data_IF_020911879134
#
_entry.id   IF_020911879134
#
_cell.length_a   1.000
_cell.length_b   1.000
_cell.length_c   1.000
_cell.angle_alpha   90.00
_cell.angle_beta   90.00
_cell.angle_gamma   90.00
#
_symmetry.space_group_name_H-M   'P 1'
#
loop_
_entity.id
_entity.type
_entity.pdbx_description
1 polymer ?
#
# COMPACT_ATOMS: atom_id res chain seq x y z
N UNK A 1 18.32 3.07 9.26
CA UNK A 1 19.17 1.82 9.15
C UNK A 1 19.44 1.93 7.79
N UNK A 2 20.44 1.64 7.08
CA UNK A 2 20.38 2.13 5.41
C UNK A 2 21.43 0.85 5.26
N UNK A 3 21.38 -0.18 3.44
CA UNK A 3 22.14 -0.45 2.81
C UNK A 3 22.22 -1.85 3.36
N UNK A 4 21.24 -2.48 4.45
CA UNK A 4 21.26 -3.86 5.05
C UNK A 4 20.50 -4.95 4.37
N UNK A 5 21.33 -6.22 4.03
CA UNK A 5 20.60 -7.18 3.43
C UNK A 5 20.40 -8.42 4.76
N UNK A 6 19.05 -8.68 4.71
CA UNK A 6 18.43 -9.30 5.82
C UNK A 6 17.24 -10.24 5.57
N UNK A 7 17.96 -11.31 5.98
CA UNK A 7 17.19 -12.72 5.40
C UNK A 7 17.55 -13.35 3.87
N UNK A 8 18.80 -12.97 3.09
CA UNK A 8 19.24 -13.44 2.15
C UNK A 8 20.96 -13.37 2.13
N UNK A 9 21.66 -14.13 1.40
CA UNK A 9 22.63 -14.53 1.24
C UNK A 9 23.59 -13.64 0.66
N UNK A 10 24.87 -13.66 0.95
CA UNK A 10 26.00 -12.12 0.09
C UNK A 10 25.32 -12.46 -1.53
N UNK A 11 24.66 -12.63 -2.45
CA UNK A 11 24.57 -12.74 -3.57
C UNK A 11 23.21 -11.92 -3.39
N UNK A 12 22.19 -11.80 -2.76
CA UNK A 12 21.04 -11.12 -2.73
C UNK A 12 19.83 -12.28 -3.20
N UNK A 13 20.12 -13.32 -3.66
CA UNK A 13 19.72 -14.46 -3.99
C UNK A 13 18.75 -15.43 -3.80
N UNK A 14 19.63 -15.96 -2.94
CA UNK A 14 19.25 -17.38 -1.79
C UNK A 14 18.49 -16.51 -0.55
N UNK A 15 17.74 -16.98 0.12
CA UNK A 15 16.97 -17.03 1.71
C UNK A 15 17.93 -17.40 2.52
N UNK A 16 18.36 -17.19 2.65
CA UNK A 16 19.07 -17.30 4.46
C UNK A 16 18.25 -16.93 5.85
N UNK A 17 17.07 -17.50 6.16
CA UNK A 17 15.95 -16.88 6.90
C UNK A 17 16.38 -16.57 8.53
N UNK A 18 16.22 -16.05 9.35
CA UNK A 18 16.11 -15.50 10.21
C UNK A 18 14.69 -16.02 10.76
N UNK A 19 14.66 -16.30 12.20
CA UNK A 19 13.52 -16.89 12.60
C UNK A 19 12.58 -16.18 12.86
N UNK A 20 12.14 -14.84 12.87
CA UNK A 20 10.84 -13.79 12.83
C UNK A 20 10.90 -12.74 11.70
N UNK A 21 11.00 -11.71 11.98
CA UNK A 21 10.75 -10.39 10.94
C UNK A 21 11.89 -9.88 10.60
N UNK A 22 12.13 -9.72 9.25
CA UNK A 22 12.99 -8.89 9.28
C UNK A 22 13.83 -7.95 9.96
N UNK A 23 12.73 -6.66 10.35
CA UNK A 23 13.31 -5.74 10.82
C UNK A 23 11.87 -5.47 11.83
N UNK A 24 12.10 -5.47 12.98
CA UNK A 24 11.22 -5.22 14.14
C UNK A 24 11.54 -3.52 14.96
N UNK A 25 10.25 -2.77 14.21
CA UNK A 25 10.28 -1.49 15.12
C UNK A 25 9.51 -1.39 16.07
N UNK A 26 10.24 -1.61 17.12
CA UNK A 26 9.42 -1.88 18.40
C UNK A 26 9.93 -0.08 19.41
N UNK A 27 9.19 0.69 19.08
CA UNK A 27 9.56 1.91 19.51
C UNK A 27 9.31 2.08 21.30
N UNK A 28 10.44 2.57 21.76
CA UNK A 28 10.67 2.85 23.23
C UNK A 28 10.66 4.25 23.59
N UNK A 29 10.28 4.57 24.54
CA UNK A 29 10.04 5.92 25.66
C UNK A 29 11.26 6.63 25.17
N UNK A 30 12.60 6.87 24.78
CA UNK A 30 13.84 7.46 24.78
C UNK A 30 14.60 7.62 23.39
N UNK A 31 13.39 7.31 22.46
CA UNK A 31 14.37 7.04 20.75
C UNK A 31 13.64 8.32 19.95
N UNK A 32 15.12 8.61 19.17
CA UNK A 32 14.01 9.37 17.95
C UNK A 32 13.05 8.99 16.58
N UNK A 33 12.64 9.69 15.80
CA UNK A 33 12.02 8.92 14.68
C UNK A 33 13.01 7.99 13.92
N UNK A 34 12.66 6.90 13.74
CA UNK A 34 12.84 5.52 12.68
C UNK A 34 13.16 6.11 11.02
N UNK A 35 14.07 5.29 10.52
CA UNK A 35 14.22 5.31 8.84
C UNK A 35 14.77 4.08 8.98
N UNK A 36 14.01 3.23 8.21
CA UNK A 36 14.65 1.81 7.16
C UNK A 36 14.54 2.65 5.90
N UNK A 37 15.76 2.21 5.02
CA UNK A 37 16.17 2.89 3.74
C UNK A 37 17.21 1.95 2.96
N UNK A 38 16.38 1.62 1.82
CA UNK A 38 17.55 0.69 0.76
C UNK A 38 18.50 0.05 1.65
N UNK A 39 17.32 -1.24 2.35
CA UNK A 39 17.88 -2.70 2.15
C UNK A 39 17.17 -3.37 1.39
N UNK A 40 17.59 -4.53 1.57
CA UNK A 40 16.98 -5.87 0.87
C UNK A 40 16.50 -6.67 2.26
N UNK A 41 15.46 -6.95 2.20
CA UNK A 41 14.44 -7.33 3.67
C UNK A 41 13.33 -8.36 2.85
N UNK A 42 13.78 -10.02 2.48
CA UNK A 42 14.12 -10.75 1.85
C UNK A 42 13.93 -12.05 2.61
N UNK A 43 13.17 -13.32 2.54
CA UNK A 43 13.59 -14.64 2.79
C UNK A 43 13.51 -14.75 4.62
N UNK A 44 13.03 -13.72 4.61
CA UNK A 44 12.18 -13.84 6.56
C UNK A 44 11.34 -14.98 6.86
N UNK A 45 11.19 -15.19 8.03
CA UNK A 45 10.46 -16.13 8.60
C UNK A 45 9.10 -15.70 8.83
N UNK A 46 8.89 -14.58 9.08
CA UNK A 46 7.75 -13.92 9.32
C UNK A 46 7.46 -12.75 8.80
N UNK A 47 6.94 -11.41 8.89
CA UNK A 47 7.51 -10.34 7.89
C UNK A 47 8.33 -9.75 7.58
N UNK A 48 8.78 -9.12 6.48
CA UNK A 48 9.71 -8.03 5.99
C UNK A 48 9.77 -7.10 7.26
N UNK A 49 9.25 -6.25 7.07
CA UNK A 49 9.42 -5.50 8.09
C UNK A 49 7.42 -5.15 9.41
N UNK A 50 8.11 -5.44 10.63
CA UNK A 50 6.67 -5.05 11.67
C UNK A 50 7.38 -4.10 12.51
N UNK A 51 6.06 -3.04 12.24
CA UNK A 51 5.90 -2.04 13.04
C UNK A 51 4.88 -1.93 14.17
N UNK A 52 5.53 -1.70 15.32
CA UNK A 52 4.34 -2.15 16.42
C UNK A 52 4.81 -0.30 16.78
N UNK A 53 3.89 0.51 16.59
CA UNK A 53 4.12 2.00 16.88
C UNK A 53 3.46 2.05 18.43
N UNK A 54 4.49 3.00 19.33
CA UNK A 54 4.08 2.94 20.40
C UNK A 54 3.38 4.11 21.05
N UNK A 55 3.01 4.65 21.91
CA UNK A 55 1.61 5.81 22.07
C UNK A 55 2.65 7.32 22.37
N UNK A 56 3.57 7.38 21.74
CA UNK A 56 4.47 8.36 21.75
C UNK A 56 4.38 9.35 20.49
N UNK A 57 4.02 8.58 19.62
CA UNK A 57 3.65 9.05 18.03
C UNK A 57 4.60 9.92 17.36
N UNK A 58 5.66 9.05 17.69
CA UNK A 58 6.90 9.44 16.92
C UNK A 58 7.04 9.02 15.11
N UNK A 59 7.23 9.25 14.20
CA UNK A 59 7.50 9.48 12.79
C UNK A 59 8.45 7.92 12.21
N UNK A 60 8.15 7.03 11.65
CA UNK A 60 8.68 6.17 11.15
C UNK A 60 8.93 5.91 9.25
N UNK A 61 9.54 5.93 8.91
CA UNK A 61 9.64 6.00 7.51
C UNK A 61 10.67 4.65 6.69
N UNK A 62 9.66 4.26 5.98
CA UNK A 62 10.68 2.73 5.21
C UNK A 62 10.25 3.41 4.19
N UNK A 63 11.28 3.50 3.22
CA UNK A 63 11.40 3.48 1.88
C UNK A 63 12.50 3.18 1.03
N UNK A 64 12.29 3.28 -0.31
CA UNK A 64 13.61 2.76 -1.35
C UNK A 64 14.40 1.31 -0.70
N UNK A 65 13.22 0.39 -0.36
CA UNK A 65 13.42 -1.06 0.19
C UNK A 65 13.35 -1.78 -0.94
N UNK A 66 14.22 -2.98 -1.00
CA UNK A 66 13.46 -4.06 -1.66
C UNK A 66 13.24 -5.43 -0.97
N UNK A 67 11.66 -5.59 -0.93
CA UNK A 67 10.57 -6.16 0.81
C UNK A 67 10.53 -7.71 -0.07
N UNK A 68 10.59 -9.02 0.24
CA UNK A 68 10.16 -10.15 -0.66
C UNK A 68 10.74 -10.68 -1.98
N UNK A 69 11.73 -9.32 -2.56
CA UNK A 69 12.28 -9.59 -3.92
C UNK A 69 13.79 -10.09 -3.80
N UNK A 70 14.39 -10.78 -4.42
CA UNK A 70 15.78 -10.54 -5.17
C UNK A 70 16.44 -9.41 -4.78
N UNK A 71 17.88 -8.91 -5.12
CA UNK A 71 18.49 -7.95 -5.19
C UNK A 71 18.16 -6.77 -6.47
N UNK A 72 18.08 -7.74 -7.79
CA UNK A 72 17.04 -7.11 -8.88
C UNK A 72 15.90 -6.08 -8.74
N UNK A 73 14.85 -6.85 -7.56
CA UNK A 73 13.82 -6.62 -7.04
C UNK A 73 12.93 -6.94 -8.51
N UNK A 74 13.18 -8.27 -9.12
CA UNK A 74 12.18 -8.57 -10.03
C UNK A 74 11.61 -9.97 -9.72
N UNK A 75 13.08 -11.02 -9.58
CA UNK A 75 12.98 -12.27 -9.30
C UNK A 75 11.89 -12.45 -7.30
N UNK A 76 11.51 -13.36 -6.87
CA UNK A 76 11.01 -13.75 -5.50
C UNK A 76 11.89 -14.43 -5.10
N UNK A 77 11.96 -13.63 -3.92
CA UNK A 77 12.84 -14.06 -2.70
C UNK A 77 11.61 -13.64 -1.36
N UNK A 78 10.39 -14.37 -1.48
CA UNK A 78 9.57 -13.12 -0.17
C UNK A 78 9.81 -14.13 1.08
N UNK A 79 8.80 -13.05 1.91
CA UNK A 79 8.85 -13.42 3.36
C UNK A 79 7.77 -13.98 3.68
N UNK A 80 7.78 -15.09 4.43
CA UNK A 80 6.71 -16.04 4.78
C UNK A 80 5.39 -15.43 5.66
N UNK A 81 5.32 -14.04 6.18
CA UNK A 81 4.54 -13.17 6.35
C UNK A 81 4.10 -12.08 5.42
N UNK A 82 3.77 -10.97 5.85
CA UNK A 82 3.76 -10.03 4.93
C UNK A 82 4.78 -9.03 4.53
N UNK A 83 4.87 -8.15 3.45
CA UNK A 83 6.05 -7.60 3.47
C UNK A 83 6.45 -6.47 4.29
N UNK A 84 5.19 -5.80 4.87
CA UNK A 84 5.48 -5.09 5.53
C UNK A 84 4.15 -4.69 6.88
N UNK A 85 4.25 -4.94 8.27
CA UNK A 85 3.10 -5.43 8.82
C UNK A 85 3.03 -3.80 10.06
N UNK A 86 2.28 -3.14 9.96
CA UNK A 86 2.25 -1.90 10.81
C UNK A 86 1.00 -2.10 11.81
N UNK A 87 1.43 -2.43 13.30
CA UNK A 87 0.01 -2.33 14.37
C UNK A 87 0.42 -1.26 14.67
N UNK A 88 -1.00 -0.60 15.23
CA UNK A 88 -0.91 0.29 16.11
C UNK A 88 -2.08 0.30 17.57
N UNK A 89 -1.10 -0.04 18.72
CA UNK A 89 -1.51 0.16 19.94
C UNK A 89 -2.13 1.43 20.23
N UNK A 90 -3.07 1.28 20.85
CA UNK A 90 -3.95 2.83 21.06
C UNK A 90 -2.85 4.09 21.82
N UNK A 91 -2.59 5.32 21.51
CA UNK A 91 -2.01 6.38 22.03
C UNK A 91 -1.73 7.47 21.40
N UNK A 92 -1.05 8.39 21.00
CA UNK A 92 -0.89 9.42 19.99
C UNK A 92 -0.79 8.21 19.02
N UNK A 93 -1.15 9.71 17.50
CA UNK A 93 -1.12 9.08 16.41
C UNK A 93 0.57 8.89 15.93
N UNK A 94 1.64 7.80 15.82
CA UNK A 94 2.75 7.76 15.16
C UNK A 94 2.31 7.90 13.82
N UNK A 95 3.24 8.98 13.22
CA UNK A 95 2.82 8.63 11.60
C UNK A 95 4.19 7.46 10.70
N UNK A 96 3.39 6.95 10.19
CA UNK A 96 4.19 5.81 9.70
C UNK A 96 3.83 6.06 7.82
N UNK A 97 5.84 6.52 7.32
CA UNK A 97 5.58 6.71 5.47
C UNK A 97 6.45 5.88 5.23
N UNK A 98 5.37 5.19 4.29
CA UNK A 98 5.84 4.33 3.58
C UNK A 98 6.12 4.59 2.09
N UNK A 99 7.01 4.86 1.26
CA UNK A 99 7.21 5.12 -0.09
C UNK A 99 8.10 4.73 -0.65
N UNK A 100 8.47 4.51 -1.82
CA UNK A 100 8.65 4.19 -3.13
C UNK A 100 9.59 2.86 -2.93
N UNK A 101 9.26 1.82 -2.23
CA UNK A 101 9.56 0.63 -1.78
C UNK A 101 9.29 -0.24 -2.84
N UNK A 102 9.89 -1.50 -2.98
CA UNK A 102 9.54 -2.51 -4.27
C UNK A 102 8.87 -3.26 -2.97
N UNK A 103 7.64 -3.92 -2.95
CA UNK A 103 6.69 -4.50 -2.18
C UNK A 103 6.39 -6.08 -2.39
N UNK A 104 7.11 -7.35 -3.17
CA UNK A 104 6.70 -8.31 -4.22
C UNK A 104 6.66 -9.54 -3.10
N UNK A 105 6.19 -10.76 -3.77
CA UNK A 105 6.26 -12.32 -3.72
C UNK A 105 6.49 -12.89 -2.09
N UNK A 106 5.72 -11.86 -1.00
CA UNK A 106 5.50 -11.98 -0.18
C UNK A 106 4.28 -13.10 0.48
N UNK A 107 4.57 -13.93 1.43
CA UNK A 107 3.29 -14.93 1.43
C UNK A 107 2.17 -14.63 1.87
N UNK A 108 1.91 -13.43 2.88
CA UNK A 108 0.96 -11.98 3.17
C UNK A 108 0.69 -11.21 2.21
N UNK A 109 0.23 -10.61 2.94
CA UNK A 109 -0.52 -8.76 1.85
C UNK A 109 0.86 -8.03 2.14
N UNK A 110 1.28 -7.32 0.73
CA UNK A 110 2.02 -6.24 0.58
C UNK A 110 2.53 -5.40 1.73
N UNK A 111 1.04 -4.63 2.18
CA UNK A 111 1.18 -3.91 3.86
C UNK A 111 0.08 -4.37 4.55
N UNK A 112 0.05 -4.39 5.30
CA UNK A 112 -1.03 -4.91 6.21
C UNK A 112 -0.68 -3.37 7.08
N UNK A 113 -2.23 -3.31 7.38
CA UNK A 113 -2.60 -1.93 8.55
C UNK A 113 -3.19 -2.40 9.55
N UNK A 114 -2.97 -2.68 10.64
CA UNK A 114 -3.93 -2.84 11.58
C UNK A 114 -4.04 -2.04 13.30
N UNK A 115 -4.91 -2.25 14.12
CA UNK A 115 -5.29 -1.50 15.00
C UNK A 115 -6.40 -0.23 14.82
N UNK A 116 -6.15 0.84 16.24
CA UNK A 116 -7.55 1.39 16.64
C UNK A 116 -7.00 3.39 16.02
N UNK A 117 -7.24 3.03 14.03
CA UNK A 117 -7.38 4.22 13.94
C UNK A 117 -7.04 5.49 14.31
N UNK A 118 -6.20 5.81 14.78
CA UNK A 118 -5.64 7.06 15.41
C UNK A 118 -4.10 7.58 14.63
N UNK A 119 -3.44 6.88 14.30
CA UNK A 119 -2.76 6.41 13.63
C UNK A 119 -2.92 6.88 11.87
N UNK A 120 -1.60 7.45 11.49
CA UNK A 120 -1.32 8.08 9.92
C UNK A 120 -0.71 7.45 9.35
N UNK A 121 -1.16 6.06 8.37
CA UNK A 121 0.45 5.54 7.88
C UNK A 121 -0.23 5.98 6.29
N UNK A 122 0.79 6.71 5.57
CA UNK A 122 1.14 7.32 4.30
C UNK A 122 1.16 6.35 3.66
N UNK A 123 0.79 5.35 2.79
CA UNK A 123 1.68 5.01 1.26
C UNK A 123 1.40 5.52 0.05
N UNK A 124 2.59 5.71 -0.70
CA UNK A 124 2.24 6.37 -1.43
C UNK A 124 3.56 5.92 -2.24
N UNK A 125 3.39 5.83 -4.15
CA UNK A 125 4.74 5.69 -4.80
C UNK A 125 5.29 3.99 -4.82
N UNK A 126 4.82 3.31 -3.47
CA UNK A 126 5.36 2.08 -3.59
C UNK A 126 4.77 1.33 -4.98
N UNK A 127 5.91 0.14 -5.17
CA UNK A 127 5.47 -0.94 -5.62
C UNK A 127 5.34 -1.93 -5.30
N UNK A 128 3.95 -2.18 -5.24
CA UNK A 128 3.68 -3.20 -4.30
C UNK A 128 2.49 -4.30 -5.43
N UNK A 129 3.03 -5.72 -5.59
CA UNK A 129 3.01 -6.93 -6.57
C UNK A 129 3.14 -7.87 -6.29
N UNK A 130 2.53 -9.04 -7.12
CA UNK A 130 2.89 -10.45 -6.50
C UNK A 130 2.48 -10.95 -5.26
N UNK A 131 1.79 -10.22 -4.41
CA UNK A 131 2.07 -10.76 -3.08
C UNK A 131 0.81 -12.16 -2.67
N UNK A 132 1.19 -12.88 -1.87
CA UNK A 132 0.18 -14.17 -1.99
C UNK A 132 -1.38 -13.44 -1.32
N UNK A 133 -1.30 -12.28 -0.86
CA UNK A 133 -2.70 -11.71 -0.88
C UNK A 133 -3.11 -10.52 -1.13
N UNK A 134 -3.59 -8.98 -0.03
CA UNK A 134 -3.57 -8.01 -0.69
C UNK A 134 -2.21 -6.88 -0.79
N UNK A 135 -1.93 -6.31 -2.13
CA UNK A 135 -0.73 -5.45 -2.04
C UNK A 135 -1.29 -4.26 -0.68
N UNK A 136 -2.43 -3.75 -0.40
CA UNK A 136 -2.40 -3.35 0.94
C UNK A 136 -3.76 -3.66 1.39
N UNK A 137 -3.94 -4.07 2.39
CA UNK A 137 -5.10 -4.54 3.29
C UNK A 137 -4.92 -3.54 5.09
N UNK A 138 -6.42 -3.27 5.02
CA UNK A 138 -6.71 -2.34 6.13
C UNK A 138 -7.69 -2.88 6.61
N UNK A 139 -6.79 -3.73 7.83
CA UNK A 139 -7.56 -4.61 8.69
C UNK A 139 -8.80 -4.46 9.34
N UNK A 140 -10.05 -4.33 8.97
CA UNK A 140 -11.55 -3.77 9.91
C UNK A 140 -12.28 -3.87 9.17
N UNK A 141 -13.62 -3.15 9.62
CA UNK A 141 -14.50 -2.91 9.18
C UNK A 141 -15.22 -4.61 8.99
N UNK A 142 -15.93 -4.52 7.23
CA UNK A 142 -16.50 -5.38 6.63
C UNK A 142 -15.72 -6.04 5.70
N UNK A 143 -14.67 -7.38 5.63
CA UNK A 143 -14.11 -7.78 4.91
C UNK A 143 -14.88 -8.50 4.25
N UNK A 144 -14.31 -9.05 3.00
CA UNK A 144 -14.63 -10.27 2.22
C UNK A 144 -13.76 -11.31 2.86
N UNK A 145 -14.06 -12.80 1.53
CA UNK A 145 -13.14 -13.71 2.11
C UNK A 145 -11.23 -13.75 1.86
N UNK A 146 -11.19 -12.61 1.15
CA UNK A 146 -9.88 -12.11 0.73
C UNK A 146 -9.39 -11.33 1.12
N UNK A 147 -10.25 -10.19 1.96
CA UNK A 147 -9.35 -9.88 3.08
C UNK A 147 -10.13 -7.89 2.74
N UNK A 148 -10.81 -7.74 1.54
CA UNK A 148 -10.68 -6.60 0.62
C UNK A 148 -11.83 -6.30 1.97
N UNK A 149 -11.45 -4.64 2.57
CA UNK A 149 -12.24 -3.67 3.34
C UNK A 149 -13.17 -3.22 2.62
N UNK A 150 -14.61 -3.50 2.68
CA UNK A 150 -15.66 -2.76 1.90
C UNK A 150 -15.57 -1.26 1.90
N UNK A 151 -15.75 -0.49 1.25
CA UNK A 151 -16.43 1.30 1.37
C UNK A 151 -17.48 1.30 1.83
N UNK A 152 -17.47 2.34 2.68
CA UNK A 152 -18.34 2.75 3.59
C UNK A 152 -18.92 3.70 3.31
N UNK A 153 -20.49 4.46 3.46
CA UNK A 153 -21.26 5.37 3.12
C UNK A 153 -19.96 6.74 3.67
N UNK A 154 -19.60 7.65 2.57
CA UNK A 154 -19.04 8.67 3.00
C UNK A 154 -17.66 8.47 4.10
N UNK A 155 -17.23 7.51 4.14
CA UNK A 155 -16.07 6.73 4.48
C UNK A 155 -15.96 7.69 6.19
N UNK A 156 -17.33 6.77 7.28
CA UNK A 156 -17.53 7.52 7.93
C UNK A 156 -17.34 6.33 9.44
N UNK A 157 -16.26 5.51 8.93
CA UNK A 157 -15.95 4.58 10.18
C UNK A 157 -14.48 4.44 10.28
N UNK A 158 -14.19 4.17 11.76
CA UNK A 158 -13.17 3.64 12.45
C UNK A 158 -12.46 2.91 12.00
N UNK A 159 -11.26 3.08 12.51
CA UNK A 159 -10.33 1.45 11.82
C UNK A 159 -8.98 2.02 11.19
N UNK A 160 -7.95 0.98 10.97
CA UNK A 160 -6.85 1.57 10.18
C UNK A 160 -7.08 2.18 9.38
N UNK A 161 -6.40 3.69 9.58
CA UNK A 161 -6.49 4.35 8.26
C UNK A 161 -7.97 5.84 8.09
N UNK A 162 -8.12 4.94 9.13
CA UNK A 162 -10.00 5.39 9.19
C UNK A 162 -10.72 5.02 8.49
N UNK A 163 -10.05 3.57 7.69
CA UNK A 163 -10.62 3.07 6.42
C UNK A 163 -10.98 3.38 5.76
N UNK A 164 -9.85 4.11 4.62
CA UNK A 164 -10.49 5.51 3.89
C UNK A 164 -10.84 4.65 2.69
N UNK A 165 -11.68 5.05 2.18
CA UNK A 165 -12.69 4.28 0.70
C UNK A 165 -11.62 4.78 0.06
N UNK A 166 -11.55 3.60 -0.84
CA UNK A 166 -10.42 3.50 -2.14
C UNK A 166 -11.22 3.72 -3.24
N UNK A 167 -11.17 4.41 -4.27
CA UNK A 167 -11.85 4.78 -5.68
C UNK A 167 -12.58 3.32 -6.11
N UNK A 168 -13.41 4.11 -6.88
CA UNK A 168 -14.20 2.61 -7.21
C UNK A 168 -13.97 3.77 -9.00
N UNK A 169 -12.90 2.52 -9.67
CA UNK A 169 -12.32 2.93 -11.51
C UNK A 169 -13.56 1.96 -12.15
N UNK A 170 -14.37 3.05 -13.14
CA UNK A 170 -15.43 2.50 -13.75
C UNK A 170 -15.25 2.46 -15.58
N UNK A 171 -13.70 2.53 -15.50
CA UNK A 171 -13.58 2.54 -16.92
C UNK A 171 -12.27 3.20 -17.33
N UNK A 172 -11.24 1.90 -18.03
CA UNK A 172 -10.01 2.67 -18.38
C UNK A 172 -9.53 2.06 -19.81
N UNK A 173 -9.94 3.47 -20.54
CA UNK A 173 -9.75 3.26 -21.91
C UNK A 173 -8.69 3.86 -22.75
N UNK A 174 -8.04 2.80 -23.82
CA UNK A 174 -6.74 3.47 -24.51
C UNK A 174 -6.95 4.78 -25.27
N UNK A 175 -6.57 5.83 -25.31
CA UNK A 175 -6.32 7.03 -25.94
C UNK A 175 -5.42 7.02 -27.41
N UNK A 176 -5.27 7.99 -28.01
CA UNK A 176 -4.32 8.15 -28.88
C UNK A 176 -2.85 9.00 -27.93
N UNK A 177 -2.98 9.23 -26.87
CA UNK A 177 -2.17 10.15 -25.95
C UNK A 177 -2.09 9.02 -24.22
N UNK A 178 -2.71 8.32 -24.22
CA UNK A 178 -2.57 6.82 -22.99
C UNK A 178 -3.48 6.42 -22.62
N UNK A 179 -4.66 6.85 -21.28
CA UNK A 179 -5.58 5.87 -20.83
C UNK A 179 -6.40 7.11 -20.14
N UNK A 180 -7.61 7.14 -20.62
CA UNK A 180 -9.01 7.35 -20.31
C UNK A 180 -9.42 7.08 -18.90
N UNK A 181 -9.57 7.55 -17.83
CA UNK A 181 -9.50 7.05 -16.45
C UNK A 181 -10.69 7.41 -15.57
N UNK A 182 -11.79 6.97 -15.64
CA UNK A 182 -13.21 7.30 -15.09
C UNK A 182 -13.19 6.81 -13.75
N UNK A 183 -13.90 7.86 -12.64
CA UNK A 183 -14.35 6.73 -11.74
C UNK A 183 -15.07 7.74 -10.84
N UNK A 184 -15.35 7.33 -9.17
CA UNK A 184 -15.76 8.16 -8.34
C UNK A 184 -14.94 8.12 -6.91
N UNK A 185 -14.50 9.01 -5.92
CA UNK A 185 -14.36 8.81 -4.92
C UNK A 185 -15.88 9.10 -4.28
N UNK A 186 -16.13 7.96 -3.38
CA UNK A 186 -17.28 8.66 -2.24
C UNK A 186 -16.10 8.27 -1.10
N UNK A 187 -15.86 9.63 0.07
CA UNK A 187 -15.54 9.66 1.07
C UNK A 187 -15.70 10.65 1.87
N UNK A 188 -15.19 11.20 2.95
CA UNK A 188 -15.81 12.07 3.80
C UNK A 188 -15.87 13.47 3.11
N UNK A 189 -16.84 14.20 3.55
CA UNK A 189 -17.70 15.52 2.71
C UNK A 189 -16.52 16.65 2.73
N UNK A 190 -16.54 17.34 1.73
CA UNK A 190 -16.00 18.74 1.80
C UNK A 190 -13.98 18.45 2.18
N UNK A 191 -13.70 17.41 1.87
CA UNK A 191 -12.21 17.09 2.12
C UNK A 191 -11.61 16.93 0.76
N UNK A 192 -10.23 17.19 0.73
CA UNK A 192 -8.86 17.20 -0.28
C UNK A 192 -8.95 15.76 0.01
N UNK A 193 -8.13 15.56 -1.55
CA UNK A 193 -7.85 14.07 -1.37
C UNK A 193 -6.79 13.93 -2.55
N UNK A 194 -6.34 12.37 -2.96
CA UNK A 194 -5.36 12.55 -3.92
C UNK A 194 -5.28 10.98 -4.23
N UNK A 195 -5.78 11.03 -5.34
CA UNK A 195 -6.06 9.53 -6.10
C UNK A 195 -4.85 9.29 -6.50
N UNK A 196 -3.70 8.52 -6.25
CA UNK A 196 -2.80 7.52 -7.09
C UNK A 196 -3.12 6.32 -8.09
N UNK A 197 -2.71 6.82 -8.95
CA UNK A 197 -2.94 5.78 -10.07
C UNK A 197 -1.69 4.45 -10.81
N UNK A 198 -2.32 3.61 -10.65
CA UNK A 198 -1.21 2.34 -10.84
C UNK A 198 -1.68 1.67 -12.24
N UNK A 199 -0.93 0.95 -12.82
CA UNK A 199 -0.68 0.19 -13.75
C UNK A 199 -0.40 -1.77 -13.59
N UNK A 200 -0.67 -2.44 -14.04
CA UNK A 200 -0.16 -3.93 -13.30
C UNK A 200 -0.57 -4.64 -14.32
N UNK A 201 0.04 -6.01 -14.58
CA UNK A 201 0.17 -6.83 -15.65
C UNK A 201 -0.96 -7.70 -15.57
N UNK A 202 -1.36 -7.88 -14.21
CA UNK A 202 -2.87 -8.40 -13.93
C UNK A 202 -3.35 -8.33 -12.80
N UNK A 203 -4.21 -8.81 -12.68
CA UNK A 203 -5.37 -8.71 -11.21
C UNK A 203 -5.09 -9.16 -10.24
N UNK A 204 -5.18 -9.01 -8.86
CA UNK A 204 -4.81 -9.98 -7.37
C UNK A 204 -5.93 -11.32 -7.71
N UNK A 205 -5.36 -11.96 -7.96
CA UNK A 205 -5.67 -13.66 -8.01
C UNK A 205 -6.87 -13.96 -7.25
N UNK A 206 -7.18 -13.55 -5.68
CA UNK A 206 -7.65 -13.83 -4.94
C UNK A 206 -9.29 -12.84 -4.99
N UNK A 207 -8.78 -11.26 -4.81
CA UNK A 207 -9.84 -10.83 -4.88
C UNK A 207 -10.37 -9.80 -6.31
N UNK A 208 -9.50 -9.93 -7.26
CA UNK A 208 -9.58 -8.86 -8.38
C UNK A 208 -9.66 -7.38 -8.06
N UNK A 209 -9.43 -7.29 -6.64
CA UNK A 209 -8.59 -5.75 -6.35
C UNK A 209 -7.08 -5.81 -6.51
N UNK A 210 -7.22 -4.82 -7.17
CA UNK A 210 -5.58 -5.05 -7.73
C UNK A 210 -4.41 -4.45 -6.59
N UNK A 211 -3.17 -4.78 -7.14
CA UNK A 211 -2.12 -4.36 -6.81
C UNK A 211 -1.46 -2.80 -7.11
N UNK A 212 -0.58 -2.74 -6.97
CA UNK A 212 0.03 -1.04 -7.58
C UNK A 212 1.41 -1.19 -8.00
N UNK A 213 1.61 -2.30 -9.09
CA UNK A 213 3.19 -2.67 -10.04
C UNK A 213 4.01 -1.25 -10.21
N UNK A 214 2.74 -0.53 -10.85
CA UNK A 214 3.90 0.62 -11.40
C UNK A 214 2.91 1.57 -11.28
N UNK A 215 3.22 2.98 -11.05
CA UNK A 215 2.53 3.98 -10.31
C UNK A 215 3.20 5.00 -11.80
N UNK A 216 1.72 5.59 -12.11
CA UNK A 216 1.58 5.99 -13.30
C UNK A 216 1.27 7.31 -13.19
N UNK A 217 0.57 7.74 -12.39
CA UNK A 217 -0.12 9.55 -12.40
C UNK A 217 -0.90 9.90 -10.77
N UNK A 218 -1.07 10.93 -10.75
CA UNK A 218 -1.94 11.18 -9.41
C UNK A 218 -2.60 12.22 -9.89
N UNK A 219 -3.59 12.32 -9.32
CA UNK A 219 -5.01 13.62 -9.11
C UNK A 219 -5.37 13.58 -7.91
N UNK A 220 -5.16 15.08 -7.65
CA UNK A 220 -5.18 15.88 -6.24
C UNK A 220 -7.15 16.20 -6.58
N UNK A 221 -8.04 15.82 -5.56
CA UNK A 221 -9.41 16.64 -6.30
C UNK A 221 -9.64 16.45 -4.57
N UNK A 222 -11.37 16.98 -4.57
CA UNK A 222 -12.38 17.20 -3.29
C UNK A 222 -13.23 16.61 -3.49
N UNK A 223 -13.54 16.06 -2.39
CA UNK A 223 -15.59 15.77 -2.23
C UNK A 223 -16.45 16.75 -1.97
N UNK A 224 -17.60 16.64 -2.51
CA UNK A 224 -18.44 17.82 -2.47
C UNK A 224 -19.48 17.67 -1.03
N UNK A 225 -20.83 17.89 -0.75
CA UNK A 225 -21.49 18.11 0.76
C UNK A 225 -21.83 16.86 0.55
N UNK A 226 -22.08 16.32 -0.83
CA UNK A 226 -22.76 14.74 -0.87
C UNK A 226 -21.59 13.38 -0.69
N UNK A 227 -20.74 14.22 -0.81
CA UNK A 227 -19.17 13.07 0.06
C UNK A 227 -18.84 12.72 -1.23
N UNK A 228 -19.18 12.77 -2.05
CA UNK A 228 -18.65 12.35 -3.99
C UNK A 228 -17.79 13.15 -4.76
N UNK A 229 -16.54 12.39 -5.41
CA UNK A 229 -15.99 13.39 -5.87
C UNK A 229 -16.31 12.41 -7.46
N UNK A 230 -16.85 12.59 -8.29
CA UNK A 230 -16.61 12.25 -10.03
C UNK A 230 -15.07 12.70 -10.37
N UNK A 231 -14.51 11.76 -11.37
CA UNK A 231 -13.73 12.28 -11.95
C UNK A 231 -12.97 11.42 -13.17
N UNK A 232 -12.34 12.01 -14.23
CA UNK A 232 -12.21 11.58 -16.00
C UNK A 232 -11.04 12.16 -16.06
N UNK A 233 -9.79 11.53 -16.43
CA UNK A 233 -8.42 11.87 -16.45
C UNK A 233 -7.87 11.27 -17.06
N UNK A 234 -7.38 11.97 -18.34
CA UNK A 234 -6.52 11.17 -19.47
C UNK A 234 -4.60 11.13 -18.81
N UNK A 235 -4.52 9.88 -18.35
CA UNK A 235 -2.98 9.83 -18.11
C UNK A 235 -2.06 9.30 -19.48
N UNK A 236 -1.32 10.11 -19.59
CA UNK A 236 -0.05 10.56 -21.18
C UNK A 236 0.61 8.81 -21.01
N UNK A 237 1.06 8.08 -21.89
CA UNK A 237 2.13 7.17 -21.81
C UNK A 237 1.66 6.14 -22.40
N UNK A 238 2.38 4.91 -22.76
CA UNK A 238 2.32 3.82 -23.15
C UNK A 238 1.65 3.02 -22.70
N UNK A 239 0.60 2.20 -23.08
CA UNK A 239 -0.67 1.35 -22.12
C UNK A 239 -0.80 0.13 -22.88
N UNK A 240 -1.15 -0.70 -22.82
CA UNK A 240 -1.90 -1.96 -23.43
C UNK A 240 -2.62 -2.68 -23.19
N UNK A 241 -3.51 -3.25 -24.37
CA UNK A 241 -5.13 -3.78 -23.93
C UNK A 241 -4.25 -5.17 -23.33
N UNK A 242 -5.12 -5.34 -22.22
CA UNK A 242 -4.88 -6.21 -21.10
C UNK A 242 -3.86 -6.30 -19.80
N UNK A 243 -3.53 -4.90 -19.64
CA UNK A 243 -3.12 -4.28 -18.55
C UNK A 243 -4.40 -4.09 -17.69
N UNK A 244 -3.85 -3.17 -16.71
CA UNK A 244 -4.83 -2.88 -15.83
C UNK A 244 -4.35 -2.32 -14.96
N UNK A 245 -5.75 -0.98 -14.70
CA UNK A 245 -5.65 0.18 -14.28
C UNK A 245 -6.18 0.00 -12.39
N UNK A 246 -5.61 0.09 -11.45
CA UNK A 246 -5.82 0.51 -9.90
C UNK A 246 -5.68 1.30 -9.49
N UNK A 247 -6.43 1.90 -8.19
CA UNK A 247 -5.91 3.02 -7.71
C UNK A 247 -6.22 2.90 -6.34
N UNK A 248 -5.33 3.84 -5.43
CA UNK A 248 -5.25 4.50 -4.23
C UNK A 248 -5.74 5.45 -3.57
N UNK A 249 -6.60 6.07 -2.84
CA UNK A 249 -6.60 7.58 -1.82
C UNK A 249 -6.70 7.78 -1.29
N UNK A 250 -5.88 8.82 -0.60
CA UNK A 250 -5.34 9.67 0.32
C UNK A 250 -5.99 10.72 0.67
N UNK A 251 -6.30 10.67 1.86
CA UNK A 251 -6.96 11.71 2.35
C UNK A 251 -5.83 13.06 2.90
N UNK A 252 -6.46 13.96 3.34
CA UNK A 252 -5.55 14.89 4.33
C UNK A 252 -4.72 15.20 4.87
N UNK A 253 -4.84 13.97 5.95
CA UNK A 253 -3.83 13.34 7.02
C UNK A 253 -2.90 12.59 6.59
N UNK A 254 -3.37 12.33 5.11
CA UNK A 254 -2.34 11.15 4.20
C UNK A 254 -2.62 9.68 4.80
N UNK A 255 -3.97 9.36 5.02
CA UNK A 255 -4.11 7.79 4.96
C UNK A 255 -4.59 7.89 4.21
N UNK A 256 -3.86 6.71 3.78
CA UNK A 256 -4.25 5.76 2.57
C UNK A 256 -5.25 4.80 2.64
N UNK A 257 -5.84 5.21 1.38
CA UNK A 257 -6.73 3.69 1.24
C UNK A 257 -6.03 2.51 0.92
N UNK A 258 -6.93 0.97 0.56
CA UNK A 258 -6.76 -0.12 -0.17
C UNK A 258 -6.48 0.32 -1.80
N UNK A 259 -6.27 -0.92 -2.23
CA UNK A 259 -6.40 -0.69 -3.86
C UNK A 259 -7.54 -0.69 -3.99
N UNK A 260 -7.90 -0.06 -5.06
CA UNK A 260 -9.50 -0.48 -6.07
C UNK A 260 -9.26 -1.64 -6.66
N UNK A 261 -10.48 -2.12 -7.36
CA UNK A 261 -10.89 -3.04 -8.29
C UNK A 261 -10.02 -2.91 -9.47
N UNK A 262 -9.11 -3.94 -10.04
CA UNK A 262 -8.33 -3.93 -11.37
C UNK A 262 -9.43 -3.53 -12.37
N UNK A 263 -9.16 -2.80 -13.29
CA UNK A 263 -9.91 -2.58 -14.22
C UNK A 263 -9.01 -2.57 -15.66
N UNK A 264 -9.25 -3.64 -16.40
CA UNK A 264 -9.03 -3.76 -17.41
C UNK A 264 -8.63 -2.77 -18.73
N UNK A 265 -7.55 -2.13 -18.77
CA UNK A 265 -7.44 -1.28 -20.41
C UNK A 265 -7.56 -1.79 -21.72
N UNK A 266 -9.17 -1.31 -22.09
CA UNK A 266 -9.33 -1.41 -23.99
C UNK A 266 -9.21 -0.14 -24.60
#
# INVERSE_FOLDING_TARGET
MQGNWIGSDASGTQALPNAGSGVALRVGIDGGGFTVEENLISGNMENGVEVSSDPDGRAITVRNNLIGTDISGLMPLGNRGNGLASTHQGGRPSLVSISGNVIAFNEGDGVRVMGEGRASTRIKENQIFLNGRLGINLVGGSEDACGVTANTRCGSVSGPNNLQNYPVVSSAQLSEQGVVVTGLLESRPNQDHTIEFFVNDAPNACSGFGEGQRFIDALPLRTDADCLAPFTVEIPGEFQAGQFITATAKDQDGKTSEFSRAIPVN
#
